data_IF_640500242423
#
_entry.id   IF_640500242423
#
_cell.length_a   1.000
_cell.length_b   1.000
_cell.length_c   1.000
_cell.angle_alpha   90.00
_cell.angle_beta   90.00
_cell.angle_gamma   90.00
#
_symmetry.space_group_name_H-M   'P 1'
#
loop_
_entity.id
_entity.type
_entity.pdbx_description
1 polymer ?
#
# COMPACT_ATOMS: atom_id res chain seq x y z
N UNK A 1 6.16 -8.62 3.57
CA UNK A 1 4.96 -7.36 4.73
C UNK A 1 4.36 -6.72 3.47
N UNK A 2 2.70 -7.64 4.71
CA UNK A 2 1.76 -6.76 3.73
C UNK A 2 1.26 -5.42 4.83
N UNK A 3 0.15 -4.48 4.43
CA UNK A 3 -1.07 -4.05 4.59
C UNK A 3 -1.96 -4.75 4.30
N UNK A 4 -2.61 -4.75 5.83
CA UNK A 4 -3.94 -5.55 5.51
C UNK A 4 -5.18 -4.45 6.20
N UNK A 5 -6.19 -4.17 4.97
CA UNK A 5 -7.15 -3.19 5.46
C UNK A 5 -8.36 -3.97 5.96
N UNK A 6 -9.14 -4.41 6.68
CA UNK A 6 -10.82 -4.75 6.79
C UNK A 6 -11.32 -3.58 6.39
N UNK A 7 -12.04 -4.21 4.99
CA UNK A 7 -13.37 -3.23 4.88
C UNK A 7 -14.32 -3.87 3.75
N UNK A 8 -15.68 -3.23 4.17
CA UNK A 8 -16.65 -4.01 3.52
C UNK A 8 -17.01 -3.71 1.74
N UNK A 9 -15.94 -2.83 1.57
CA UNK A 9 -15.88 -2.33 0.05
C UNK A 9 -14.45 -2.23 -0.32
N UNK A 10 -13.94 -3.29 -0.68
CA UNK A 10 -12.32 -3.42 -1.25
C UNK A 10 -12.06 -2.64 -2.08
N UNK A 11 -12.46 -3.13 -3.46
CA UNK A 11 -12.76 -2.66 -4.63
C UNK A 11 -13.32 -0.98 -4.69
N UNK A 12 -14.05 -0.28 -3.55
CA UNK A 12 -14.72 1.10 -3.81
C UNK A 12 -13.17 1.76 -3.04
N UNK A 13 -12.61 0.76 -2.01
CA UNK A 13 -11.77 1.87 -1.25
C UNK A 13 -10.51 2.21 -2.03
N UNK A 14 -10.18 0.82 -3.09
CA UNK A 14 -9.15 0.78 -4.09
C UNK A 14 -9.34 2.01 -5.09
N UNK A 15 -10.64 1.80 -5.65
CA UNK A 15 -10.61 3.49 -5.96
C UNK A 15 -10.42 4.56 -5.76
N UNK A 16 -11.23 4.65 -4.85
CA UNK A 16 -10.99 6.38 -3.70
C UNK A 16 -9.72 6.72 -3.60
N UNK A 17 -8.69 5.23 -2.82
CA UNK A 17 -7.31 5.82 -2.95
C UNK A 17 -6.48 6.41 -4.21
N UNK A 18 -6.99 5.77 -5.72
CA UNK A 18 -6.52 5.76 -6.71
C UNK A 18 -7.11 7.79 -7.19
N UNK A 19 -7.93 7.59 -6.98
CA UNK A 19 -8.43 8.67 -7.14
C UNK A 19 -8.15 10.18 -6.62
N UNK A 20 -7.82 9.72 -5.15
CA UNK A 20 -6.78 11.19 -4.27
C UNK A 20 -5.43 11.00 -5.00
N UNK A 21 -4.96 9.97 -5.24
CA UNK A 21 -3.39 9.90 -5.46
C UNK A 21 -3.46 10.85 -6.93
N UNK A 22 -4.33 10.75 -7.85
CA UNK A 22 -4.78 11.42 -8.87
C UNK A 22 -5.44 12.75 -9.15
N UNK A 23 -5.83 12.96 -7.87
CA UNK A 23 -6.40 14.25 -8.17
C UNK A 23 -5.50 15.33 -7.10
N UNK A 24 -4.11 14.75 -6.80
CA UNK A 24 -2.83 15.19 -5.45
C UNK A 24 -3.16 15.56 -4.28
N UNK A 25 -4.83 14.86 -3.94
CA UNK A 25 -5.14 14.61 -2.85
C UNK A 25 -4.39 13.77 -1.64
N UNK A 26 -3.78 12.50 -2.29
CA UNK A 26 -2.72 11.44 -1.39
C UNK A 26 -1.46 12.08 -1.03
N UNK A 27 -1.52 13.47 -0.85
CA UNK A 27 0.43 14.17 -1.05
C UNK A 27 0.91 13.46 -2.11
N UNK A 28 1.75 12.98 -1.44
CA UNK A 28 2.76 12.53 -2.26
C UNK A 28 3.49 10.99 -2.75
N UNK A 29 1.94 10.66 -3.11
CA UNK A 29 2.26 8.86 -3.93
C UNK A 29 2.04 9.36 -4.82
N UNK A 30 2.78 7.92 -5.63
CA UNK A 30 2.47 8.24 -7.08
C UNK A 30 1.97 6.54 -7.42
N UNK A 31 0.94 6.10 -8.25
CA UNK A 31 0.22 5.68 -8.98
C UNK A 31 1.09 5.02 -10.11
N UNK A 32 1.90 3.97 -10.68
CA UNK A 32 2.31 3.37 -11.60
C UNK A 32 1.50 3.23 -12.52
N UNK A 33 2.02 2.96 -13.93
CA UNK A 33 0.98 2.46 -15.29
C UNK A 33 -0.24 1.00 -14.78
N UNK A 34 0.63 0.12 -13.93
CA UNK A 34 0.11 -1.16 -13.74
C UNK A 34 -0.71 -1.22 -12.18
N UNK A 35 -0.92 0.06 -11.70
CA UNK A 35 -1.83 -0.07 -10.56
C UNK A 35 -0.85 -0.18 -9.47
N UNK A 36 0.27 -0.18 -8.99
CA UNK A 36 1.18 0.32 -7.40
C UNK A 36 1.63 1.51 -7.60
N UNK A 37 1.75 1.17 -6.06
CA UNK A 37 2.38 2.51 -5.38
C UNK A 37 3.65 2.67 -4.78
N UNK A 38 3.91 4.04 -5.07
CA UNK A 38 5.31 4.23 -4.30
C UNK A 38 5.46 5.37 -3.71
N UNK A 39 5.66 6.18 -2.88
CA UNK A 39 5.79 7.04 -2.33
C UNK A 39 7.00 8.30 -2.46
N UNK A 40 6.73 9.22 -2.95
CA UNK A 40 7.81 9.96 -3.87
C UNK A 40 8.78 10.74 -3.23
N UNK A 41 8.58 11.09 -2.14
CA UNK A 41 9.95 12.07 -1.71
C UNK A 41 10.71 10.94 -0.68
N UNK A 42 10.01 9.65 -0.16
CA UNK A 42 10.86 9.50 0.04
C UNK A 42 12.59 8.82 -1.28
N UNK A 43 13.84 9.27 -0.31
CA UNK A 43 15.34 8.99 -1.37
C UNK A 43 15.07 7.78 -2.15
N UNK A 44 14.30 7.14 -1.87
CA UNK A 44 13.90 5.62 -1.91
C UNK A 44 12.51 5.28 -3.33
N UNK A 45 11.86 6.87 -3.97
CA UNK A 45 10.76 6.67 -5.06
C UNK A 45 11.24 5.31 -6.06
N UNK A 46 11.86 4.77 -6.27
CA UNK A 46 12.05 3.40 -7.12
C UNK A 46 12.55 2.11 -6.16
N UNK A 47 12.80 2.30 -5.07
CA UNK A 47 12.70 0.98 -4.13
C UNK A 47 12.62 0.01 -3.84
N UNK A 48 10.83 0.47 -3.79
CA UNK A 48 9.97 -0.91 -3.51
C UNK A 48 8.99 0.10 -3.88
N UNK A 49 7.78 -1.10 -3.93
CA UNK A 49 5.95 -1.07 -4.62
C UNK A 49 4.91 -1.61 -4.15
N UNK A 50 4.26 -0.61 -2.98
CA UNK A 50 2.78 -1.60 -2.77
C UNK A 50 2.07 -1.98 -4.35
N UNK A 51 2.06 -3.19 -4.00
CA UNK A 51 0.97 -4.14 -4.87
C UNK A 51 -0.46 -4.49 -4.41
N UNK A 52 -1.63 -3.40 -4.73
CA UNK A 52 -2.82 -3.94 -4.25
C UNK A 52 -3.61 -5.05 -4.78
N UNK A 53 -4.02 -6.42 -3.69
CA UNK A 53 -5.16 -7.24 -4.43
C UNK A 53 -6.39 -7.29 -3.07
N UNK A 54 -7.40 -7.48 -3.98
CA UNK A 54 -8.72 -7.24 -3.53
C UNK A 54 -8.87 -8.63 -2.94
N UNK A 55 -9.45 -9.57 -1.81
CA UNK A 55 -9.67 -10.52 -1.29
C UNK A 55 -11.18 -10.36 -0.80
N UNK A 56 -12.25 -10.75 -1.56
CA UNK A 56 -13.38 -10.65 -1.99
C UNK A 56 -14.17 -11.17 -0.74
N UNK A 57 -13.70 -12.47 -0.47
CA UNK A 57 -14.50 -13.39 0.72
C UNK A 57 -13.78 -13.03 2.07
N UNK A 58 -12.64 -12.31 2.10
CA UNK A 58 -11.89 -12.15 3.41
C UNK A 58 -12.71 -10.30 3.81
N UNK A 59 -13.17 -9.42 2.86
CA UNK A 59 -13.60 -8.28 2.87
C UNK A 59 -12.56 -7.87 3.24
N UNK A 60 -11.28 -7.54 2.21
CA UNK A 60 -10.05 -7.47 2.57
C UNK A 60 -9.28 -6.69 0.91
N UNK A 61 -8.84 -5.29 1.64
CA UNK A 61 -7.91 -5.17 0.60
C UNK A 61 -6.55 -4.89 1.08
N UNK A 62 -5.53 -5.92 0.59
CA UNK A 62 -4.11 -6.10 0.93
C UNK A 62 -3.10 -5.40 -0.25
N UNK A 63 -2.52 -4.87 0.27
CA UNK A 63 -1.01 -3.90 -0.54
C UNK A 63 -0.07 -4.70 0.34
N UNK A 64 0.80 -5.45 -0.91
CA UNK A 64 2.11 -6.73 -0.74
C UNK A 64 3.36 -5.50 -0.95
N UNK A 65 4.41 -6.00 -0.70
CA UNK A 65 5.55 -5.14 -1.03
C UNK A 65 6.45 -5.95 -2.23
N UNK A 66 6.51 -5.34 -3.61
CA UNK A 66 7.34 -5.42 -4.34
C UNK A 66 8.99 -4.50 -4.28
N UNK A 67 9.34 -5.78 -4.43
CA UNK A 67 11.21 -5.01 -4.87
C UNK A 67 11.75 -4.88 -6.13
N UNK A 68 12.56 -3.91 -6.42
CA UNK A 68 13.19 -3.53 -7.55
C UNK A 68 14.14 -4.74 -7.87
N UNK A 69 13.98 -4.65 -9.08
CA UNK A 69 14.67 -5.93 -9.34
C UNK A 69 16.17 -6.57 -9.19
N UNK A 70 17.00 -5.18 -9.02
CA UNK A 70 18.46 -5.51 -8.83
C UNK A 70 18.82 -5.27 -7.49
N UNK A 71 17.34 -5.47 -6.24
CA UNK A 71 17.63 -5.30 -5.03
C UNK A 71 17.50 -6.98 -4.02
N UNK A 72 18.36 -7.45 -4.03
CA UNK A 72 18.08 -8.92 -2.81
C UNK A 72 17.28 -9.02 -1.68
N UNK A 73 17.23 -7.98 -0.97
CA UNK A 73 15.75 -8.16 -0.33
C UNK A 73 15.72 -6.71 0.57
N UNK A 74 13.95 -6.97 0.97
CA UNK A 74 13.28 -5.83 1.69
C UNK A 74 14.14 -5.82 3.02
N UNK A 75 14.60 -4.42 3.54
CA UNK A 75 15.04 -4.28 4.88
C UNK A 75 13.93 -3.85 5.83
N UNK A 76 14.36 -4.27 6.87
CA UNK A 76 13.19 -3.62 7.85
C UNK A 76 13.15 -1.97 8.28
N UNK A 77 13.86 -1.50 7.76
CA UNK A 77 14.27 0.30 8.41
C UNK A 77 12.90 0.29 6.83
N UNK A 78 13.14 -0.20 5.33
CA UNK A 78 12.80 0.30 3.99
C UNK A 78 10.71 -0.09 4.20
N UNK A 79 10.27 -1.51 4.92
CA UNK A 79 9.04 -1.70 4.71
C UNK A 79 8.38 -0.51 5.94
N UNK A 80 9.18 -0.68 7.22
CA UNK A 80 8.72 0.24 8.15
C UNK A 80 8.60 1.42 7.89
N UNK A 81 9.11 2.19 6.69
CA UNK A 81 8.90 3.23 5.95
C UNK A 81 7.44 3.38 4.99
N UNK A 82 7.82 2.35 4.02
CA UNK A 82 6.73 2.37 3.42
C UNK A 82 4.89 1.78 4.06
N UNK A 83 5.09 0.88 5.36
CA UNK A 83 4.12 0.72 6.06
C UNK A 83 3.21 1.96 6.89
N UNK A 84 4.47 2.68 7.64
CA UNK A 84 3.84 3.94 7.98
C UNK A 84 3.38 4.87 7.41
N UNK A 85 3.71 5.29 5.99
CA UNK A 85 3.07 6.17 5.39
C UNK A 85 1.93 5.72 4.78
N UNK A 86 1.82 4.53 4.52
CA UNK A 86 0.26 3.69 4.07
C UNK A 86 -0.69 3.80 4.56
N UNK A 87 -0.64 3.83 6.32
CA UNK A 87 -1.09 3.76 7.02
C UNK A 87 -1.57 5.02 7.67
N UNK A 88 -0.37 5.95 7.81
CA UNK A 88 -0.88 7.24 7.67
C UNK A 88 -2.01 8.21 6.62
N UNK A 89 -1.68 7.70 5.52
CA UNK A 89 -2.33 7.97 4.55
C UNK A 89 -3.56 7.34 4.74
N UNK A 90 -3.95 6.55 4.91
CA UNK A 90 -5.41 5.39 5.32
C UNK A 90 -5.50 6.33 6.69
N UNK A 91 -5.47 6.07 7.89
CA UNK A 91 -6.55 7.34 8.84
C UNK A 91 -6.38 8.58 8.45
N UNK A 92 -5.97 9.16 7.37
CA UNK A 92 -5.67 10.70 7.19
C UNK A 92 -6.88 10.99 6.41
N UNK A 93 -7.25 10.03 5.58
CA UNK A 93 -7.69 10.39 4.56
C UNK A 93 -9.33 9.59 4.15
N UNK A 94 -9.23 8.26 4.86
CA UNK A 94 -10.28 7.26 4.61
C UNK A 94 -10.57 6.57 5.92
N UNK A 95 -10.26 7.10 7.00
CA UNK A 95 -10.71 6.67 8.17
C UNK A 95 -12.42 5.61 8.10
N UNK A 96 -13.03 6.66 7.66
CA UNK A 96 -14.44 6.27 7.21
C UNK A 96 -14.72 4.89 6.32
N UNK A 97 -13.68 4.64 5.86
CA UNK A 97 -13.67 3.58 4.77
C UNK A 97 -13.22 2.42 4.92
N UNK A 98 -13.05 1.94 6.23
CA UNK A 98 -12.52 0.54 6.30
C UNK A 98 -12.43 0.49 7.99
N UNK A 99 -12.17 -0.55 8.82
CA UNK A 99 -12.70 -0.80 10.07
C UNK A 99 -11.16 -1.23 10.94
N UNK A 100 -10.29 -1.99 10.29
CA UNK A 100 -8.68 -2.07 10.64
C UNK A 100 -7.79 -2.12 9.90
N UNK A 101 -6.49 -1.47 9.88
CA UNK A 101 -5.36 -1.92 9.33
C UNK A 101 -4.34 -2.73 9.99
N UNK A 102 -3.69 -3.73 9.73
CA UNK A 102 -2.68 -4.47 10.23
C UNK A 102 -1.45 -4.35 9.23
N UNK A 103 -0.52 -4.39 9.83
CA UNK A 103 0.71 -4.25 9.16
C UNK A 103 1.66 -5.50 9.50
N UNK A 104 2.17 -6.43 8.88
CA UNK A 104 3.06 -7.52 8.72
C UNK A 104 4.46 -7.92 9.26
N UNK A 105 4.59 -7.61 10.15
CA UNK A 105 6.44 -8.17 10.14
C UNK A 105 7.36 -8.96 9.06
N UNK A 106 6.80 -10.12 8.54
CA UNK A 106 7.18 -11.09 7.62
C UNK A 106 6.60 -11.03 6.30
N UNK A 107 7.08 -12.01 5.58
CA UNK A 107 6.45 -12.12 4.40
C UNK A 107 4.54 -12.78 4.26
N UNK A 108 4.03 -11.76 3.69
CA UNK A 108 2.23 -12.20 4.01
C UNK A 108 1.82 -11.96 2.63
N UNK A 109 1.32 -12.75 2.19
CA UNK A 109 0.14 -12.87 0.61
C UNK A 109 -0.10 -11.18 0.90
N UNK A 110 -0.16 -9.97 -0.50
CA UNK A 110 0.61 -11.07 -1.54
C UNK A 110 1.45 -10.10 -1.97
N UNK A 111 2.52 -11.01 -1.06
CA UNK A 111 4.24 -10.08 -0.85
C UNK A 111 4.55 -10.59 -2.36
N UNK A 112 5.76 -10.17 -3.79
CA UNK A 112 6.04 -10.60 -4.29
C UNK A 112 7.81 -10.35 -4.82
N UNK A 113 8.45 -11.74 -3.79
CA UNK A 113 9.95 -10.93 -3.65
C UNK A 113 10.66 -12.36 -3.28
#
# INVERSE_FOLDING_TARGET
>A
MAIIIDTDNPDLLLDKIYEAIETRKADKWIRTADGRLTYGPLLWRNEAFFKPQIWVDENQLRFGLIKRKDRKHITSRLYTAFHSKLIEMLLTRFDEDFRSVTATAVKTEPDVF
#
